data_IF_104333992168
#
_entry.id   IF_104333992168
#
_cell.length_a   1.000
_cell.length_b   1.000
_cell.length_c   1.000
_cell.angle_alpha   90.00
_cell.angle_beta   90.00
_cell.angle_gamma   90.00
#
_symmetry.space_group_name_H-M   'P 1'
#
loop_
_entity.id
_entity.type
_entity.pdbx_description
1 polymer ?
#
# COMPACT_ATOMS: atom_id res chain seq x y z
N UNK A 1 2.20 31.61 -9.51
CA UNK A 1 2.36 30.57 -8.69
C UNK A 1 1.67 30.54 -7.52
N UNK A 2 1.66 31.57 -6.54
CA UNK A 2 1.04 32.03 -5.53
C UNK A 2 -0.35 31.74 -5.45
N UNK A 3 -1.69 32.08 -6.46
CA UNK A 3 -3.02 31.93 -6.49
C UNK A 3 -3.02 30.03 -6.50
N UNK A 4 -2.43 29.24 -7.11
CA UNK A 4 -1.95 27.98 -7.36
C UNK A 4 -1.56 27.45 -5.66
N UNK A 5 -0.44 27.92 -5.66
CA UNK A 5 -0.06 27.45 -3.46
C UNK A 5 -1.40 27.99 -2.90
N UNK A 6 -1.85 28.80 -3.36
CA UNK A 6 -3.09 29.50 -2.20
C UNK A 6 -4.16 28.56 -1.94
N UNK A 7 -4.48 27.80 -3.53
CA UNK A 7 -5.33 27.35 -3.20
C UNK A 7 -5.07 25.51 -2.84
N UNK A 8 -4.19 25.17 -2.72
CA UNK A 8 -3.55 24.06 -2.14
C UNK A 8 -3.48 24.14 -0.83
N UNK A 9 -2.94 25.60 -0.38
CA UNK A 9 -3.37 25.68 1.34
C UNK A 9 -4.72 25.12 1.79
N UNK A 10 -5.69 26.01 0.95
CA UNK A 10 -7.08 25.46 1.14
C UNK A 10 -7.38 24.69 0.79
N UNK A 11 -6.90 23.81 0.05
CA UNK A 11 -7.47 21.93 -0.10
C UNK A 11 -6.58 21.46 1.16
N UNK A 12 -5.66 21.89 1.54
CA UNK A 12 -4.68 20.86 2.45
C UNK A 12 -6.02 21.26 3.88
N UNK A 13 -5.93 22.30 3.85
CA UNK A 13 -6.60 22.74 5.45
C UNK A 13 -8.13 22.23 5.27
N UNK A 14 -9.69 21.85 4.02
CA UNK A 14 -9.90 21.38 3.87
C UNK A 14 -10.39 19.49 3.84
N UNK A 15 -9.20 19.47 3.41
CA UNK A 15 -9.31 17.80 3.38
C UNK A 15 -8.15 17.04 4.18
N UNK A 16 -7.59 18.19 5.46
CA UNK A 16 -6.73 17.42 5.66
C UNK A 16 -5.07 16.93 5.13
N UNK A 17 -4.93 17.12 3.85
CA UNK A 17 -3.98 16.23 3.05
C UNK A 17 -4.20 17.74 1.67
N UNK A 18 -2.75 16.89 1.12
CA UNK A 18 -2.37 17.59 -0.55
C UNK A 18 -2.82 16.20 -1.71
N UNK A 19 -3.65 15.15 -1.10
CA UNK A 19 -3.77 14.31 -2.38
C UNK A 19 -4.96 14.67 -3.11
N UNK A 20 -4.32 15.78 -4.23
CA UNK A 20 -5.71 16.48 -5.03
C UNK A 20 -6.40 14.92 -6.02
N UNK A 21 -6.96 14.95 -6.31
CA UNK A 21 -7.69 14.39 -7.73
C UNK A 21 -7.19 14.46 -8.90
N UNK A 22 -7.03 13.74 -10.07
CA UNK A 22 -6.56 14.55 -11.57
C UNK A 22 -7.73 14.86 -11.82
N UNK A 23 -8.80 14.31 -12.25
CA UNK A 23 -10.00 14.06 -12.49
C UNK A 23 -10.39 15.90 -12.40
N UNK A 24 -10.90 17.07 -13.60
CA UNK A 24 -11.49 17.81 -13.23
C UNK A 24 -10.92 19.39 -12.55
N UNK A 25 -10.15 19.17 -11.26
CA UNK A 25 -9.32 20.84 -10.84
C UNK A 25 -7.90 21.05 -11.93
N UNK A 26 -8.20 22.12 -11.81
CA UNK A 26 -6.64 22.83 -12.26
C UNK A 26 -5.13 22.94 -11.22
N UNK A 27 -5.69 22.12 -10.01
CA UNK A 27 -4.88 22.28 -8.93
C UNK A 27 -4.15 20.89 -9.13
N UNK A 28 -4.96 19.37 -9.74
CA UNK A 28 -3.88 18.36 -10.31
C UNK A 28 -3.40 18.80 -11.14
N UNK A 29 -3.67 19.17 -12.07
CA UNK A 29 -2.48 19.95 -13.79
C UNK A 29 -1.14 20.42 -12.60
N UNK A 30 -1.61 21.30 -12.19
CA UNK A 30 -0.85 22.13 -11.28
C UNK A 30 0.54 21.65 -10.89
N UNK A 31 0.14 20.58 -9.71
CA UNK A 31 0.60 19.89 -9.24
C UNK A 31 1.47 18.66 -10.05
N UNK A 32 0.81 18.02 -11.00
CA UNK A 32 1.63 16.87 -12.05
C UNK A 32 2.51 18.02 -12.45
N UNK A 33 2.38 19.66 -12.71
CA UNK A 33 3.64 19.93 -13.53
C UNK A 33 4.80 20.26 -12.40
N UNK A 34 4.69 20.28 -11.02
CA UNK A 34 5.79 20.78 -10.32
C UNK A 34 6.40 19.52 -10.09
N UNK A 35 5.63 18.45 -9.84
CA UNK A 35 6.49 17.39 -9.81
C UNK A 35 7.49 16.60 -10.96
N UNK A 36 7.01 17.19 -11.88
CA UNK A 36 7.64 16.71 -13.47
C UNK A 36 9.03 17.98 -13.22
N UNK A 37 8.31 18.82 -13.28
CA UNK A 37 9.90 20.28 -13.31
C UNK A 37 11.21 19.71 -12.00
N UNK A 38 10.13 19.46 -11.00
CA UNK A 38 11.25 18.73 -9.56
C UNK A 38 11.94 17.70 -10.10
N UNK A 39 11.19 16.53 -10.90
CA UNK A 39 12.03 15.34 -11.43
C UNK A 39 12.88 16.07 -12.36
N UNK A 40 13.09 17.05 -12.92
CA UNK A 40 13.82 17.45 -13.88
C UNK A 40 15.11 18.76 -13.32
N UNK A 41 14.97 19.02 -11.87
CA UNK A 41 15.45 19.82 -11.11
C UNK A 41 15.52 21.64 -11.82
N UNK A 42 14.44 21.27 -12.18
CA UNK A 42 13.64 22.72 -12.88
C UNK A 42 12.97 23.92 -11.84
N UNK A 43 13.11 22.98 -10.73
CA UNK A 43 12.05 23.31 -9.55
C UNK A 43 12.95 24.15 -8.73
N UNK A 44 12.62 25.61 -8.85
CA UNK A 44 13.06 26.17 -7.68
C UNK A 44 13.35 26.11 -6.41
N UNK A 45 14.20 26.04 -5.41
CA UNK A 45 14.14 25.71 -4.38
C UNK A 45 13.56 25.98 -3.57
N UNK A 46 13.09 27.27 -3.21
CA UNK A 46 12.04 28.02 -2.39
C UNK A 46 10.72 27.03 -2.69
N UNK A 47 10.30 27.55 -4.16
CA UNK A 47 9.29 26.44 -4.07
C UNK A 47 9.19 25.15 -3.62
N UNK A 48 10.18 24.19 -3.79
CA UNK A 48 10.59 23.23 -3.32
C UNK A 48 10.00 23.11 -1.56
N UNK A 49 10.90 23.99 -1.10
CA UNK A 49 10.63 23.87 0.40
C UNK A 49 9.19 24.28 0.58
N UNK A 50 8.81 25.42 0.06
CA UNK A 50 7.30 25.71 0.40
C UNK A 50 6.21 24.74 0.57
N UNK A 51 6.56 23.59 -0.79
CA UNK A 51 5.47 22.36 -0.73
C UNK A 51 5.91 21.80 0.11
N UNK A 52 7.26 21.25 0.61
CA UNK A 52 7.60 20.50 1.15
C UNK A 52 6.79 20.37 3.02
N UNK A 53 6.56 21.79 2.88
CA UNK A 53 5.80 22.02 4.36
C UNK A 53 4.27 22.13 3.88
N UNK A 54 3.75 22.04 2.70
CA UNK A 54 2.37 21.75 2.65
C UNK A 54 2.15 20.24 2.61
N UNK A 55 3.69 19.36 2.98
CA UNK A 55 3.53 18.18 3.00
C UNK A 55 3.00 17.25 1.49
N UNK A 56 3.60 17.88 0.21
CA UNK A 56 3.48 17.59 -1.04
C UNK A 56 3.85 15.75 -1.18
N UNK A 57 3.26 15.32 -1.83
CA UNK A 57 4.00 13.71 -1.89
C UNK A 57 4.12 13.95 -3.39
N UNK A 58 5.44 13.73 -3.33
CA UNK A 58 6.21 14.06 -5.00
C UNK A 58 6.12 12.69 -5.79
N UNK A 59 6.40 11.72 -5.10
CA UNK A 59 6.10 9.73 -5.86
C UNK A 59 5.01 8.98 -5.13
N UNK A 60 3.49 9.25 -5.88
CA UNK A 60 2.34 8.73 -6.45
C UNK A 60 2.69 7.76 -5.86
N UNK A 61 3.04 6.80 -6.51
CA UNK A 61 2.88 5.60 -6.70
C UNK A 61 3.68 4.89 -5.60
N UNK A 62 4.70 5.60 -4.82
CA UNK A 62 5.52 5.03 -3.98
C UNK A 62 4.75 5.14 -2.51
N UNK A 63 4.00 6.59 -2.04
CA UNK A 63 3.12 6.67 -1.45
C UNK A 63 2.11 5.71 -1.26
N UNK A 64 1.19 5.13 -2.36
CA UNK A 64 0.19 4.53 -2.23
C UNK A 64 0.87 2.93 -2.10
N UNK A 65 2.00 2.54 -2.09
CA UNK A 65 2.65 1.52 -2.09
C UNK A 65 3.04 1.13 -0.18
N UNK A 66 3.25 2.56 0.17
CA UNK A 66 3.22 2.46 1.80
C UNK A 66 2.07 2.58 2.47
N UNK A 67 1.23 3.01 2.13
CA UNK A 67 0.13 3.20 2.51
C UNK A 67 -0.89 1.59 2.38
N UNK A 68 -0.74 0.72 1.79
CA UNK A 68 -1.11 -0.43 1.28
C UNK A 68 -0.33 -1.37 2.30
N UNK A 69 1.09 -1.00 2.30
CA UNK A 69 1.74 -1.74 3.40
C UNK A 69 1.82 -1.35 4.92
N UNK A 70 1.13 -0.73 5.04
CA UNK A 70 0.73 0.02 6.21
C UNK A 70 -0.73 -0.87 6.49
N UNK A 71 -1.40 -0.86 5.77
CA UNK A 71 -2.82 -1.55 5.97
C UNK A 71 -2.76 -3.24 6.06
N UNK A 72 -1.58 -3.87 5.46
CA UNK A 72 -0.97 -5.26 5.93
C UNK A 72 0.06 -5.13 7.15
N UNK A 73 0.26 -4.32 7.75
CA UNK A 73 1.18 -4.45 8.55
C UNK A 73 0.00 -4.42 9.81
N UNK A 74 -1.08 -3.80 9.70
CA UNK A 74 -2.77 -3.71 10.37
C UNK A 74 -2.76 -4.58 10.54
N UNK A 75 -3.12 -5.07 9.13
CA UNK A 75 -3.96 -6.68 9.08
C UNK A 75 -2.96 -7.83 10.07
N UNK A 76 -1.95 -8.17 9.85
CA UNK A 76 -0.69 -8.90 10.50
C UNK A 76 -0.90 -8.68 12.00
N UNK A 77 -1.14 -7.42 12.49
CA UNK A 77 -1.26 -7.48 14.33
C UNK A 77 -2.85 -8.10 14.52
N UNK A 78 -3.77 -7.43 13.51
CA UNK A 78 -5.23 -8.25 13.80
C UNK A 78 -5.13 -9.85 14.11
N UNK A 79 -4.65 -10.03 12.97
CA UNK A 79 -4.62 -11.70 12.04
C UNK A 79 -3.82 -12.16 12.87
N UNK A 80 -2.26 -12.16 13.24
CA UNK A 80 -1.20 -12.74 13.40
C UNK A 80 -0.72 -13.43 12.31
N UNK A 81 -0.94 -13.04 11.18
CA UNK A 81 -0.62 -13.93 9.56
C UNK A 81 -0.73 -12.91 8.51
N UNK A 82 -0.08 -12.43 7.52
CA UNK A 82 -0.44 -12.06 6.56
C UNK A 82 -0.92 -12.76 5.20
N UNK A 83 -1.75 -14.13 5.41
CA UNK A 83 -2.73 -14.71 4.53
C UNK A 83 -4.43 -13.77 4.19
N UNK A 84 -3.99 -12.44 3.76
CA UNK A 84 -5.65 -11.81 3.04
C UNK A 84 -5.95 -12.34 2.05
N UNK A 85 -7.04 -13.07 2.43
CA UNK A 85 -8.42 -13.52 1.04
C UNK A 85 -8.17 -12.74 -0.19
N UNK A 86 -8.07 -12.75 -1.32
CA UNK A 86 -7.94 -12.12 -2.32
C UNK A 86 -9.25 -10.95 -2.62
N UNK A 87 -10.70 -11.08 -2.14
CA UNK A 87 -11.54 -10.12 -1.96
C UNK A 87 -10.96 -9.17 -0.71
N UNK A 88 -10.67 -9.22 0.44
CA UNK A 88 -10.32 -8.53 1.23
C UNK A 88 -10.10 -7.23 0.93
N UNK A 89 -10.65 -6.56 1.87
CA UNK A 89 -10.79 -5.17 1.92
C UNK A 89 -10.81 -4.44 3.30
N UNK A 90 -9.69 -3.57 3.83
CA UNK A 90 -9.48 -2.65 4.67
C UNK A 90 -10.07 -1.19 4.53
N UNK A 91 -10.70 -0.92 5.62
CA UNK A 91 -11.12 0.79 5.31
C UNK A 91 -9.68 1.48 5.84
N UNK A 92 -9.88 3.06 4.73
CA UNK A 92 -9.17 3.49 4.74
C UNK A 92 -9.10 5.15 6.04
N UNK A 93 -8.56 5.33 6.61
CA UNK A 93 -8.64 7.10 7.43
C UNK A 93 -8.97 8.02 6.06
N UNK A 94 -10.42 8.57 6.28
CA UNK A 94 -10.62 9.65 5.50
C UNK A 94 -12.15 9.04 4.10
N UNK A 95 -12.32 7.74 4.80
CA UNK A 95 -13.33 7.20 4.53
C UNK A 95 -12.99 6.30 3.07
N UNK A 96 -14.07 4.79 2.84
CA UNK A 96 -13.55 4.43 1.76
C UNK A 96 -13.12 2.97 2.48
N UNK A 97 -12.75 1.74 1.12
CA UNK A 97 -12.21 0.53 1.60
C UNK A 97 -10.70 0.32 0.53
N UNK A 98 -9.82 -0.33 0.88
CA UNK A 98 -8.97 -0.34 -0.33
C UNK A 98 -8.67 -2.08 -0.26
N UNK A 99 -8.81 -2.56 -1.72
CA UNK A 99 -8.77 -4.56 -1.37
C UNK A 99 -7.15 -4.88 -0.98
N UNK A 100 -7.01 -5.09 -0.35
CA UNK A 100 -5.68 -5.76 0.22
C UNK A 100 -5.08 -7.00 -0.18
N UNK A 101 -6.00 -7.70 -0.53
CA UNK A 101 -5.59 -9.18 -1.44
C UNK A 101 -5.61 -9.20 -2.31
N UNK A 102 -5.97 -8.55 -3.37
CA UNK A 102 -5.90 -8.02 -5.01
C UNK A 102 -4.52 -7.39 -4.69
N UNK A 103 -4.09 -6.25 -4.13
CA UNK A 103 -2.60 -5.67 -4.11
C UNK A 103 -1.85 -6.57 -3.56
N UNK A 104 -1.75 -7.97 -2.99
CA UNK A 104 -1.07 -8.42 -2.66
C UNK A 104 -0.74 -9.89 -3.58
N UNK A 105 -1.87 -10.22 -4.42
CA UNK A 105 -1.99 -10.35 -5.33
C UNK A 105 -1.20 -10.17 -6.36
N UNK A 106 -1.36 -8.52 -6.62
CA UNK A 106 0.04 -7.98 -7.58
C UNK A 106 1.52 -8.06 -7.31
N UNK A 107 1.62 -7.90 -5.80
CA UNK A 107 2.56 -8.33 -5.46
C UNK A 107 3.40 -9.54 -5.82
N UNK A 108 2.68 -10.40 -5.53
CA UNK A 108 3.46 -11.93 -5.91
C UNK A 108 3.75 -11.99 -7.49
N UNK A 109 2.74 -11.48 -8.24
CA UNK A 109 2.39 -11.41 -9.72
C UNK A 109 3.91 -10.87 -9.89
N UNK A 110 4.37 -9.91 -9.58
CA UNK A 110 5.66 -8.56 -10.29
C UNK A 110 6.96 -9.42 -9.71
N UNK A 111 6.58 -9.53 -8.55
CA UNK A 111 7.90 -10.98 -8.09
C UNK A 111 7.77 -12.20 -8.65
N UNK A 112 6.94 -12.71 -9.40
CA UNK A 112 6.93 -14.00 -10.04
C UNK A 112 7.84 -13.59 -11.53
N UNK A 113 7.83 -12.11 -11.85
CA UNK A 113 8.73 -11.49 -13.23
C UNK A 113 9.88 -11.02 -12.76
N UNK A 114 10.23 -11.22 -11.36
CA UNK A 114 11.44 -10.46 -11.33
C UNK A 114 11.62 -9.02 -11.50
N UNK A 115 10.46 -8.11 -11.18
CA UNK A 115 10.04 -7.45 -11.56
C UNK A 115 9.38 -6.29 -10.38
N UNK A 116 9.74 -7.33 -9.05
CA UNK A 116 9.70 -6.36 -8.03
C UNK A 116 10.98 -5.35 -7.31
N UNK A 117 10.66 -4.48 -6.67
CA UNK A 117 11.76 -3.51 -6.33
C UNK A 117 12.63 -4.61 -5.21
N UNK A 118 13.53 -4.30 -4.98
CA UNK A 118 14.49 -5.04 -3.81
C UNK A 118 13.44 -4.52 -2.74
N UNK A 119 14.11 -3.07 -2.66
CA UNK A 119 13.36 -2.98 -1.37
C UNK A 119 12.14 -3.13 -0.52
N UNK A 120 11.01 -3.46 -1.94
CA UNK A 120 9.70 -3.59 -1.46
C UNK A 120 9.67 -5.02 -1.47
N UNK A 121 10.48 -6.20 -1.77
CA UNK A 121 10.44 -7.69 -1.32
C UNK A 121 10.93 -7.40 -0.29
N UNK A 122 12.22 -7.12 0.34
CA UNK A 122 12.92 -7.26 1.55
C UNK A 122 11.54 -6.94 2.60
N UNK A 123 11.05 -5.84 2.59
CA UNK A 123 10.13 -5.09 3.54
C UNK A 123 8.75 -6.12 3.50
N UNK A 124 8.46 -6.55 2.41
CA UNK A 124 7.47 -8.03 2.27
C UNK A 124 7.64 -9.57 2.92
N UNK A 125 9.05 -9.73 2.93
CA UNK A 125 9.71 -10.82 3.41
C UNK A 125 9.74 -10.26 5.19
N UNK A 126 9.79 -9.12 5.81
CA UNK A 126 10.03 -9.07 7.07
C UNK A 126 9.23 -9.00 7.78
N UNK A 127 7.53 -8.35 6.87
CA UNK A 127 6.10 -8.34 7.57
C UNK A 127 6.16 -9.96 7.34
N UNK A 128 6.58 -10.79 6.99
CA UNK A 128 6.64 -12.18 6.78
C UNK A 128 5.21 -12.81 5.34
N UNK A 129 5.30 -12.25 4.65
CA UNK A 129 4.42 -12.87 3.46
C UNK A 129 4.63 -14.09 2.98
N UNK A 130 3.63 -14.75 2.86
CA UNK A 130 3.76 -16.15 2.17
C UNK A 130 3.95 -16.14 0.51
N UNK A 131 4.78 -15.83 -0.17
CA UNK A 131 5.13 -15.95 -1.38
C UNK A 131 4.08 -17.38 -2.17
N UNK A 132 4.02 -18.27 -1.93
CA UNK A 132 3.35 -19.60 -1.97
C UNK A 132 2.31 -20.14 -0.76
N UNK A 133 0.96 -19.30 -0.98
CA UNK A 133 0.04 -19.41 -0.09
C UNK A 133 -0.50 -20.74 -0.35
N UNK A 134 -0.26 -21.65 -1.90
CA UNK A 134 -0.63 -22.90 -1.52
C UNK A 134 -0.02 -24.11 -0.81
N UNK A 135 1.33 -24.01 -0.46
CA UNK A 135 2.13 -25.03 -0.22
C UNK A 135 1.97 -24.08 1.59
N UNK A 136 1.93 -23.24 1.67
CA UNK A 136 1.62 -22.91 3.32
C UNK A 136 0.00 -23.11 4.05
N UNK A 137 -0.88 -23.01 2.75
CA UNK A 137 -2.12 -23.66 3.12
C UNK A 137 -2.10 -25.28 3.60
N UNK A 138 -1.39 -25.92 2.43
CA UNK A 138 -0.87 -26.95 2.69
C UNK A 138 -0.92 -27.55 3.94
N UNK A 139 0.49 -27.02 4.38
CA UNK A 139 1.50 -26.57 5.47
C UNK A 139 0.60 -26.64 6.88
N UNK A 140 -0.21 -25.67 6.81
CA UNK A 140 -1.29 -25.33 7.51
C UNK A 140 -2.42 -26.65 8.14
N UNK A 141 -2.86 -27.12 6.87
CA UNK A 141 -3.91 -28.34 7.13
C UNK A 141 -3.42 -29.47 7.13
N UNK A 142 -2.15 -29.63 6.85
CA UNK A 142 -1.13 -30.54 7.42
C UNK A 142 -1.39 -30.56 8.97
N UNK A 143 -1.00 -30.02 9.07
CA UNK A 143 -0.49 -29.18 11.03
C UNK A 143 -1.64 -29.80 11.68
N UNK A 144 -3.02 -29.15 11.14
CA UNK A 144 -4.32 -29.47 11.87
C UNK A 144 -4.63 -31.40 11.63
N UNK A 145 -4.40 -31.52 10.42
CA UNK A 145 -4.54 -33.12 10.90
C UNK A 145 -3.95 -33.89 11.25
N UNK A 146 -2.60 -33.63 11.35
CA UNK A 146 -1.67 -33.94 12.44
C UNK A 146 -1.68 -33.62 13.96
N UNK A 147 -2.51 -32.61 14.62
CA UNK A 147 -3.02 -32.56 15.59
C UNK A 147 -3.88 -33.13 15.93
N UNK A 148 -5.15 -33.48 15.03
CA UNK A 148 -6.38 -34.45 15.11
C UNK A 148 -6.17 -35.84 15.25
N UNK A 149 -5.15 -36.44 14.70
CA UNK A 149 -4.58 -37.39 14.75
C UNK A 149 -3.86 -37.81 16.18
N UNK A 150 -3.28 -36.79 16.39
CA UNK A 150 -2.68 -36.66 17.79
C UNK A 150 -3.82 -36.76 19.22
N UNK A 151 -5.46 -36.29 18.75
CA UNK A 151 -6.21 -36.52 19.86
C UNK A 151 -7.22 -37.43 19.60
N UNK A 152 -7.55 -38.00 18.01
CA UNK A 152 -8.38 -38.66 18.02
C UNK A 152 -7.70 -40.03 17.49
N UNK A 153 -6.67 -40.45 17.18
CA UNK A 153 -6.19 -41.24 17.15
C UNK A 153 -5.84 -42.01 15.71
N UNK A 154 -6.77 -41.57 14.89
CA UNK A 154 -7.28 -41.51 13.45
C UNK A 154 -7.17 -40.00 12.80
N UNK A 155 -7.19 -40.70 11.49
CA UNK A 155 -7.12 -39.44 10.67
C UNK A 155 -8.96 -39.04 9.78
N UNK A 156 -9.78 -39.79 10.22
CA UNK A 156 -10.93 -39.53 9.44
C UNK A 156 -11.65 -38.17 9.87
N UNK A 157 -11.29 -37.29 9.66
CA UNK A 157 -12.26 -35.84 9.95
C UNK A 157 -13.34 -35.94 9.38
N UNK A 158 -14.31 -35.81 10.30
CA UNK A 158 -15.76 -35.34 9.88
C UNK A 158 -16.36 -34.41 8.91
#
# INVERSE_FOLDING_TARGET
WDDMYGLLVRYKKKEGHCYVPRVGEKLGRWLRTQRQNKKKDELDAEKVYRLNELGIVWDIPSQKWEDMYTLLIKYKQREGHCNVPVRHKEAVNGGGEKNLGKWLTRQRYVKKKGQLDPFKEERLMDVGIVWDVLSQQWEDMFTMLVQYKQREGNCNVP
#
